data_IF_188843222618
#
_entry.id   IF_188843222618
#
_cell.length_a   1.000
_cell.length_b   1.000
_cell.length_c   1.000
_cell.angle_alpha   90.00
_cell.angle_beta   90.00
_cell.angle_gamma   90.00
#
_symmetry.space_group_name_H-M   'P 1'
#
loop_
_entity.id
_entity.type
_entity.pdbx_description
1 polymer ?
#
# COMPACT_ATOMS: atom_id res chain seq x y z
N UNK A 1 7.21 19.91 -22.94
CA UNK A 1 8.83 19.51 -23.18
C UNK A 1 8.30 18.40 -22.33
N UNK A 2 9.29 17.44 -23.34
CA UNK A 2 9.91 16.29 -22.63
C UNK A 2 10.61 16.33 -20.93
N UNK A 3 10.62 15.44 -20.43
CA UNK A 3 11.08 15.62 -18.77
C UNK A 3 12.44 14.42 -19.46
N UNK A 4 13.78 14.65 -18.63
CA UNK A 4 14.55 13.47 -18.68
C UNK A 4 14.19 12.00 -18.74
N UNK A 5 13.13 11.83 -17.90
CA UNK A 5 12.29 10.60 -17.54
C UNK A 5 12.12 10.14 -18.54
N UNK A 6 10.93 11.08 -19.52
CA UNK A 6 10.19 10.95 -20.63
C UNK A 6 11.55 10.29 -22.14
N UNK A 7 12.54 10.95 -22.12
CA UNK A 7 13.98 10.62 -22.94
C UNK A 7 14.64 9.12 -22.60
N UNK A 8 14.38 8.81 -21.30
CA UNK A 8 14.72 7.51 -21.04
C UNK A 8 13.89 6.14 -20.40
N UNK A 9 13.46 5.61 -21.35
CA UNK A 9 12.47 4.83 -21.80
C UNK A 9 13.00 3.82 -21.01
N UNK A 10 12.57 3.11 -19.87
CA UNK A 10 13.35 2.02 -19.12
C UNK A 10 12.09 0.89 -19.39
N UNK A 11 12.39 -0.05 -19.69
CA UNK A 11 11.53 -1.43 -19.43
C UNK A 11 11.26 -1.88 -17.89
N UNK A 12 12.02 -0.97 -16.94
CA UNK A 12 11.99 -1.10 -15.44
C UNK A 12 11.19 -0.34 -14.78
N UNK A 13 10.30 -0.47 -13.86
CA UNK A 13 9.99 0.59 -13.00
C UNK A 13 11.03 1.65 -12.39
N UNK A 14 10.57 2.93 -12.54
CA UNK A 14 11.57 3.89 -12.03
C UNK A 14 10.62 4.86 -10.88
N UNK A 15 11.40 5.39 -10.22
CA UNK A 15 10.96 5.82 -8.89
C UNK A 15 10.30 7.37 -9.72
N UNK A 16 10.18 7.40 -10.66
CA UNK A 16 9.33 8.72 -12.00
C UNK A 16 8.02 8.35 -12.36
N UNK A 17 7.76 7.07 -12.68
CA UNK A 17 6.58 5.89 -13.19
C UNK A 17 5.80 6.09 -11.96
N UNK A 18 6.44 5.67 -10.01
CA UNK A 18 5.47 6.12 -9.16
C UNK A 18 5.11 7.26 -8.29
N UNK A 19 4.53 8.07 -9.41
CA UNK A 19 3.57 9.65 -8.91
C UNK A 19 2.92 9.38 -8.05
N UNK A 20 2.11 8.17 -7.58
CA UNK A 20 1.45 8.02 -6.93
C UNK A 20 1.59 6.82 -6.18
N UNK A 21 1.07 6.64 -4.86
CA UNK A 21 1.02 4.47 -4.37
C UNK A 21 0.55 3.85 -5.07
N UNK A 22 0.90 2.62 -5.45
CA UNK A 22 0.65 2.23 -6.80
C UNK A 22 0.63 0.90 -5.96
N UNK A 23 -0.96 0.20 -6.00
CA UNK A 23 -0.65 -1.42 -5.65
C UNK A 23 -0.61 -2.23 -6.91
N UNK A 24 0.37 -3.25 -6.23
CA UNK A 24 0.61 -4.60 -7.18
C UNK A 24 0.81 -5.61 -6.34
N UNK A 25 0.64 -6.66 -7.34
CA UNK A 25 0.52 -7.96 -7.07
C UNK A 25 2.08 -8.60 -7.86
N UNK A 26 2.49 -9.32 -6.79
CA UNK A 26 3.94 -9.81 -7.33
C UNK A 26 3.27 -11.06 -8.15
N UNK A 27 3.74 -11.36 -9.33
CA UNK A 27 3.59 -12.15 -9.84
C UNK A 27 4.88 -13.36 -9.94
N UNK A 28 5.95 -13.22 -9.38
CA UNK A 28 7.23 -13.88 -9.43
C UNK A 28 8.57 -13.11 -9.44
N UNK A 29 9.76 -14.22 -8.78
CA UNK A 29 10.82 -13.11 -9.02
C UNK A 29 11.85 -14.15 -9.77
N UNK A 30 12.42 -13.38 -10.64
CA UNK A 30 13.29 -14.09 -11.58
C UNK A 30 14.68 -13.37 -11.95
N UNK A 31 16.28 -14.13 -12.21
CA UNK A 31 16.78 -13.35 -12.31
C UNK A 31 17.20 -12.84 -14.08
N UNK A 32 17.45 -11.79 -14.29
CA UNK A 32 17.25 -11.21 -15.87
C UNK A 32 18.92 -10.23 -15.97
N UNK A 33 19.26 -10.65 -16.89
CA UNK A 33 20.64 -9.97 -16.96
C UNK A 33 19.81 -8.67 -17.52
N UNK A 34 20.23 -7.77 -17.08
CA UNK A 34 20.22 -5.92 -17.06
C UNK A 34 21.67 -5.35 -17.47
N UNK A 35 21.82 -6.05 -17.68
CA UNK A 35 23.52 -5.14 -18.41
C UNK A 35 22.99 -4.91 -19.88
N UNK A 36 24.61 -4.16 -19.91
CA UNK A 36 24.34 -3.51 -21.21
C UNK A 36 25.55 -4.44 -22.17
N UNK A 37 25.58 -4.01 -23.91
CA UNK A 37 26.17 -4.85 -24.68
C UNK A 37 27.58 -5.04 -23.92
N UNK A 38 28.14 -6.46 -23.75
CA UNK A 38 29.59 -6.43 -23.70
C UNK A 38 29.35 -6.59 -22.12
N UNK A 39 28.99 -6.22 -21.19
CA UNK A 39 28.62 -6.34 -19.57
C UNK A 39 27.35 -6.58 -19.25
N UNK A 40 27.36 -8.08 -19.42
CA UNK A 40 26.34 -9.12 -18.69
C UNK A 40 26.25 -8.56 -17.00
N UNK A 41 24.89 -7.97 -16.06
CA UNK A 41 24.73 -7.79 -15.07
C UNK A 41 23.26 -8.55 -14.78
N UNK A 42 23.65 -9.75 -14.38
CA UNK A 42 22.56 -10.29 -13.77
C UNK A 42 21.65 -9.82 -12.22
N UNK A 43 20.87 -9.49 -12.39
CA UNK A 43 20.43 -8.64 -11.57
C UNK A 43 18.71 -9.49 -10.98
N UNK A 44 18.37 -9.39 -10.04
CA UNK A 44 16.72 -10.30 -9.44
C UNK A 44 15.80 -9.29 -9.91
N UNK A 45 14.52 -9.88 -10.63
CA UNK A 45 13.94 -8.77 -10.96
C UNK A 45 12.37 -9.42 -10.26
N UNK A 46 11.55 -8.18 -9.83
CA UNK A 46 10.57 -8.50 -9.51
C UNK A 46 9.04 -8.45 -10.55
N UNK A 47 8.78 -9.73 -11.07
CA UNK A 47 7.33 -9.18 -12.28
C UNK A 47 6.00 -8.95 -11.67
N UNK A 48 5.68 -8.43 -11.60
CA UNK A 48 3.45 -7.96 -11.43
C UNK A 48 2.86 -8.69 -11.70
N UNK A 49 1.88 -8.61 -11.56
CA UNK A 49 0.67 -9.52 -12.34
C UNK A 49 -0.01 -8.35 -12.86
N UNK A 50 -0.74 -8.05 -13.86
CA UNK A 50 -1.09 -7.20 -14.77
C UNK A 50 0.35 -6.84 -15.48
N UNK A 51 -0.22 -5.82 -16.84
CA UNK A 51 0.73 -5.61 -17.83
C UNK A 51 1.52 -4.12 -17.03
N UNK A 52 2.45 -4.31 -16.30
CA UNK A 52 3.07 -3.70 -15.05
C UNK A 52 4.58 -4.13 -15.53
N UNK A 53 5.40 -2.79 -15.55
CA UNK A 53 6.53 -2.61 -15.68
C UNK A 53 7.47 -3.53 -14.98
N UNK A 54 8.63 -4.38 -14.77
CA UNK A 54 8.70 -5.30 -13.47
C UNK A 54 9.99 -4.04 -12.82
N UNK A 55 10.43 -4.84 -11.91
CA UNK A 55 11.39 -3.90 -11.21
C UNK A 55 12.19 -4.97 -10.59
N UNK A 56 13.69 -4.20 -10.90
CA UNK A 56 14.78 -4.61 -10.48
C UNK A 56 15.53 -4.49 -9.32
N UNK A 57 15.32 -5.20 -8.26
CA UNK A 57 16.18 -5.62 -6.84
C UNK A 57 17.53 -5.11 -6.94
N UNK A 58 17.66 -4.07 -6.56
CA UNK A 58 19.18 -3.39 -5.58
C UNK A 58 18.99 -3.98 -4.35
N UNK A 59 19.90 -3.65 -4.24
CA UNK A 59 20.62 -4.17 -2.44
C UNK A 59 19.27 -3.64 -1.83
N UNK A 60 18.83 -2.21 -1.58
CA UNK A 60 18.24 -1.47 -0.99
C UNK A 60 16.06 -2.14 -1.01
N UNK A 61 16.27 -2.30 -1.80
CA UNK A 61 14.59 -2.72 -2.53
C UNK A 61 14.45 -4.08 -1.80
N UNK A 62 15.84 -5.14 -2.27
CA UNK A 62 15.57 -6.31 -1.43
C UNK A 62 15.59 -6.52 -0.41
N UNK A 63 16.14 -5.64 0.98
CA UNK A 63 16.23 -6.00 2.43
C UNK A 63 14.53 -5.68 2.14
N UNK A 64 14.12 -4.02 1.55
CA UNK A 64 12.50 -4.03 1.73
C UNK A 64 11.92 -4.83 1.99
N UNK A 65 11.55 -5.56 0.47
CA UNK A 65 10.66 -6.58 -0.10
C UNK A 65 11.63 -8.08 1.25
N UNK A 66 12.20 -8.58 1.62
CA UNK A 66 12.45 -9.14 2.73
C UNK A 66 11.90 -8.86 3.74
N UNK A 67 12.05 -7.36 4.36
CA UNK A 67 11.25 -6.87 5.62
C UNK A 67 10.22 -7.08 5.39
N UNK A 68 9.70 -6.37 4.36
CA UNK A 68 8.21 -6.37 3.83
C UNK A 68 7.22 -8.21 3.86
N UNK A 69 7.99 -9.05 3.29
CA UNK A 69 6.96 -10.23 2.34
C UNK A 69 7.64 -11.35 3.12
N UNK A 70 8.88 -11.71 3.42
CA UNK A 70 9.45 -12.20 4.53
C UNK A 70 10.79 -12.73 3.85
N UNK A 71 11.56 -13.94 4.33
CA UNK A 71 12.89 -14.10 4.07
C UNK A 71 12.86 -15.43 3.08
N UNK A 72 11.59 -15.61 2.80
CA UNK A 72 11.76 -16.51 1.65
C UNK A 72 10.85 -15.88 0.30
N UNK A 73 11.44 -16.00 -0.78
CA UNK A 73 11.09 -15.09 -1.97
C UNK A 73 9.94 -16.06 -2.75
N UNK A 74 9.98 -17.02 -2.44
CA UNK A 74 9.33 -18.38 -3.16
C UNK A 74 7.46 -17.84 -2.69
N UNK A 75 7.52 -17.62 -1.54
CA UNK A 75 6.17 -17.29 -0.85
C UNK A 75 5.63 -15.96 -1.47
N UNK A 76 6.71 -14.99 -2.40
CA UNK A 76 5.81 -13.99 -2.55
C UNK A 76 5.11 -14.00 -3.39
N UNK A 77 4.80 -14.71 -4.36
CA UNK A 77 3.91 -15.05 -5.43
C UNK A 77 2.72 -14.73 -4.99
N UNK A 78 1.89 -13.65 -5.52
CA UNK A 78 0.55 -13.85 -5.14
C UNK A 78 -0.01 -12.38 -4.55
N UNK A 79 1.20 -12.22 -3.00
CA UNK A 79 1.02 -11.22 -2.31
C UNK A 79 0.91 -9.73 -2.66
N UNK A 80 0.31 -8.69 -1.90
CA UNK A 80 0.17 -7.64 -2.80
C UNK A 80 0.98 -6.63 -1.81
N UNK A 81 1.36 -5.89 -2.22
CA UNK A 81 2.45 -4.60 -2.20
C UNK A 81 1.91 -3.12 -2.57
N UNK A 82 2.16 -2.28 -1.78
CA UNK A 82 2.21 -0.49 -2.03
C UNK A 82 3.83 -0.50 -2.68
N UNK A 83 3.24 0.39 -3.46
CA UNK A 83 4.87 1.16 -4.15
C UNK A 83 4.97 2.19 -4.25
N UNK A 84 5.43 3.20 -3.44
CA UNK A 84 5.52 4.37 -3.84
C UNK A 84 7.05 5.36 -4.13
N UNK A 85 7.15 6.58 -4.41
CA UNK A 85 8.05 7.32 -4.16
C UNK A 85 8.40 8.06 -2.79
N UNK A 86 9.38 7.50 -2.17
CA UNK A 86 9.86 8.41 -0.74
C UNK A 86 10.19 9.56 -1.42
N UNK A 87 10.41 10.38 -1.26
CA UNK A 87 11.16 11.77 -1.34
C UNK A 87 12.29 12.20 -0.48
N UNK A 88 11.64 11.55 0.90
CA UNK A 88 12.63 11.75 2.06
C UNK A 88 14.18 10.59 2.18
N UNK A 89 13.98 10.29 1.22
CA UNK A 89 15.20 8.59 0.92
C UNK A 89 16.36 9.68 0.25
N UNK A 90 17.32 10.53 0.54
CA UNK A 90 18.86 10.75 -0.41
C UNK A 90 19.35 9.42 -0.86
N UNK A 91 19.99 9.34 -2.13
CA UNK A 91 21.36 8.29 -2.24
C UNK A 91 21.75 8.89 -3.51
N UNK A 92 23.41 9.52 -2.98
CA UNK A 92 23.79 9.41 -4.04
C UNK A 92 23.90 11.07 -4.68
N UNK A 93 23.58 12.12 -3.66
CA UNK A 93 22.82 13.54 -4.21
C UNK A 93 21.67 13.33 -4.62
N UNK A 94 20.70 11.86 -4.95
CA UNK A 94 19.83 12.34 -5.71
C UNK A 94 18.63 11.94 -4.91
N UNK A 95 17.35 12.84 -4.65
CA UNK A 95 16.02 12.61 -3.59
C UNK A 95 15.14 11.36 -4.45
N UNK A 96 14.53 10.56 -3.48
CA UNK A 96 13.75 9.65 -3.76
C UNK A 96 14.00 8.32 -4.16
N UNK A 97 13.33 7.37 -3.40
CA UNK A 97 13.58 5.81 -2.79
C UNK A 97 12.47 5.41 -2.86
N UNK A 98 12.09 4.16 -3.85
CA UNK A 98 11.46 3.01 -3.55
C UNK A 98 11.12 2.80 -2.88
N UNK A 99 9.89 2.98 -1.75
CA UNK A 99 9.27 1.91 -0.50
C UNK A 99 8.28 1.25 -1.29
N UNK A 100 8.25 0.11 0.21
CA UNK A 100 7.56 -1.03 -0.06
C UNK A 100 7.12 -1.25 0.87
N UNK A 101 5.32 -1.10 1.35
CA UNK A 101 4.73 -1.58 2.21
C UNK A 101 3.72 -3.13 1.91
N UNK A 102 3.66 -3.83 3.07
CA UNK A 102 2.89 -5.04 3.00
C UNK A 102 1.33 -4.06 2.70
N UNK A 103 0.79 -4.12 2.04
CA UNK A 103 -0.99 -4.45 2.39
C UNK A 103 -1.12 -5.54 3.24
N UNK A 104 -1.58 -5.16 4.34
CA UNK A 104 -1.97 -5.84 5.03
C UNK A 104 -3.65 -6.27 4.71
N UNK A 105 -3.75 -7.29 4.04
CA UNK A 105 -5.59 -7.63 3.98
C UNK A 105 -5.95 -7.15 5.39
N UNK A 106 -6.67 -6.04 5.64
CA UNK A 106 -8.08 -6.13 5.77
C UNK A 106 -8.49 -6.73 4.84
N UNK A 107 -8.94 -7.90 5.35
CA UNK A 107 -9.94 -8.83 4.84
C UNK A 107 -10.98 -8.31 4.72
N UNK A 108 -11.83 -7.99 3.65
CA UNK A 108 -12.89 -7.47 3.36
C UNK A 108 -13.65 -7.34 4.48
N UNK A 109 -13.44 -6.54 5.02
CA UNK A 109 -14.90 -5.94 6.52
C UNK A 109 -16.18 -6.37 5.31
N UNK A 110 -17.12 -7.07 5.74
CA UNK A 110 -18.30 -6.20 4.65
C UNK A 110 -19.04 -5.23 5.57
N UNK A 111 -18.92 -4.10 4.56
CA UNK A 111 -19.11 -2.86 5.14
C UNK A 111 -20.61 -2.87 5.20
N UNK A 112 -20.70 -3.88 6.84
CA UNK A 112 -21.89 -3.46 7.39
C UNK A 112 -21.88 -2.26 8.58
N UNK A 113 -21.44 -1.09 8.02
CA UNK A 113 -21.26 -0.14 8.52
C UNK A 113 -22.43 1.39 7.89
N UNK A 114 -23.27 1.22 7.73
CA UNK A 114 -24.53 1.79 6.58
C UNK A 114 -25.50 1.88 7.19
N UNK A 115 -26.02 0.36 7.77
CA UNK A 115 -27.21 0.42 7.85
C UNK A 115 -27.48 0.41 9.63
N UNK A 116 -26.56 -0.17 10.49
CA UNK A 116 -27.04 0.19 11.97
C UNK A 116 -27.00 1.00 12.45
N UNK A 117 -26.91 2.29 12.51
CA UNK A 117 -26.87 3.66 12.78
C UNK A 117 -28.85 4.05 12.73
N UNK A 118 -29.12 3.29 11.90
CA UNK A 118 -31.16 3.50 12.05
C UNK A 118 -31.94 3.34 12.44
N UNK A 119 -31.58 1.91 13.62
CA UNK A 119 -32.02 1.41 14.51
C UNK A 119 -32.37 1.72 15.68
N UNK A 120 -31.51 2.23 16.17
CA UNK A 120 -31.57 2.68 17.63
C UNK A 120 -31.90 4.59 17.72
N UNK A 121 -32.46 5.02 17.12
CA UNK A 121 -33.37 5.78 17.35
C UNK A 121 -34.99 5.49 17.84
N UNK A 122 -35.23 4.80 18.90
CA UNK A 122 -36.59 4.80 19.27
C UNK A 122 -36.20 5.40 21.17
N UNK A 123 -35.99 6.50 20.95
CA UNK A 123 -36.05 7.55 21.84
C UNK A 123 -37.25 7.39 22.25
N UNK A 124 -38.10 6.87 23.45
CA UNK A 124 -39.53 6.85 24.12
C UNK A 124 -39.52 8.68 24.40
N UNK A 125 -40.29 9.10 23.68
CA UNK A 125 -40.83 10.61 23.83
C UNK A 125 -41.57 10.39 25.28
N UNK A 126 -41.24 11.16 26.07
CA UNK A 126 -41.67 11.53 27.58
C UNK A 126 -43.24 12.10 27.08
N UNK A 127 -43.76 10.94 27.02
CA UNK A 127 -45.28 11.81 27.52
C UNK A 127 -46.48 10.96 28.69
N UNK A 128 -45.60 11.05 29.95
CA UNK A 128 -46.70 10.72 30.88
C UNK A 128 -46.68 12.02 31.68
N UNK A 129 -47.59 12.40 32.08
CA UNK A 129 -48.58 13.65 32.58
C UNK A 129 -48.69 12.79 33.68
N UNK A 130 -48.01 12.52 34.93
CA UNK A 130 -47.92 12.04 36.08
C UNK A 130 -47.93 12.90 37.04
N UNK A 131 -49.03 13.30 37.99
CA UNK A 131 -49.13 14.29 38.92
C UNK A 131 -47.94 14.70 40.12
N UNK A 132 -47.84 15.77 40.00
CA UNK A 132 -46.54 16.29 41.06
C UNK A 132 -46.87 15.31 42.35
N UNK A 133 -45.99 15.23 43.03
CA UNK A 133 -45.63 14.48 44.26
C UNK A 133 -45.72 15.81 45.69
N UNK A 134 -46.59 15.52 46.52
CA UNK A 134 -46.78 16.76 47.62
C UNK A 134 -45.63 16.52 48.37
N UNK A 135 -45.05 17.68 49.10
CA UNK A 135 -44.33 17.67 49.93
C UNK A 135 -44.04 17.23 51.06
N UNK A 136 -43.62 16.51 51.92
CA UNK A 136 -43.90 16.07 53.16
C UNK A 136 -43.28 17.47 54.26
N UNK A 137 -44.02 17.23 55.48
CA UNK A 137 -44.17 19.05 56.10
C UNK A 137 -43.01 18.67 57.13
N UNK A 138 -42.18 20.01 57.05
CA UNK A 138 -41.04 20.26 58.05
C UNK A 138 -41.48 20.13 59.26
N UNK A 139 -41.31 19.25 60.22
CA UNK A 139 -41.56 19.27 61.55
C UNK A 139 -39.91 19.65 62.29
#
# INVERSE_FOLDING_TARGET
MPTIDDMLESNYIQKSDLKQPTRLTVAGVERKDVGQEGKPEVKWVVSFAGAYKPLILNVTNTKAFFATLGDNSDDWAGKQIILFNDMTVEYNGVFGGIRVYRQLEVADAPSQTADQFAQNQNIPRDDDSGPLPEEPPQF
#
